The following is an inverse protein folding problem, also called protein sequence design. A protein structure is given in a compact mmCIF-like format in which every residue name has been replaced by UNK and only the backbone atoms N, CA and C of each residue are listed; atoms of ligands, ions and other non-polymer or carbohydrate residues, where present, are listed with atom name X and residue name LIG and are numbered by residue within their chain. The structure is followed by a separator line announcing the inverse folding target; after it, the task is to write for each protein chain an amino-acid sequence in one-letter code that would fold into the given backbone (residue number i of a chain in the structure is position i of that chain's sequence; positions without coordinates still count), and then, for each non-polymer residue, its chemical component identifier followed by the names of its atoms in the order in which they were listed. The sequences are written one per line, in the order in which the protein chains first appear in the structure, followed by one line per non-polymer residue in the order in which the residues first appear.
data_IF_545496420644
#
_entry.id   IF_545496420644
#
_cell.length_a   1.000
_cell.length_b   1.000
_cell.length_c   1.000
_cell.angle_alpha   90.00
_cell.angle_beta   90.00
_cell.angle_gamma   90.00
#
_symmetry.space_group_name_H-M   'P 1'
#
loop_
_entity.id
_entity.type
_entity.pdbx_description
1 polymer ?
#
# COMPACT_ATOMS: atom_id res chain seq x y z
N UNK A 1 0.50 -16.41 7.43
CA UNK A 1 0.66 -14.81 7.80
C UNK A 1 -0.22 -13.62 7.74
N UNK A 2 -0.35 -13.23 9.55
CA UNK A 2 -1.45 -12.00 8.62
C UNK A 2 -0.61 -10.99 8.99
N UNK A 3 -0.65 -9.77 7.87
CA UNK A 3 0.19 -8.94 7.81
C UNK A 3 -0.24 -7.53 8.10
N UNK A 4 -1.47 -7.06 7.62
CA UNK A 4 -2.32 -6.09 7.33
C UNK A 4 -4.03 -6.38 7.90
N UNK A 5 -5.06 -5.56 8.05
CA UNK A 5 -5.85 -5.57 7.62
C UNK A 5 -6.92 -4.52 7.11
N UNK A 6 -8.02 -4.08 7.11
CA UNK A 6 -8.89 -3.27 6.39
C UNK A 6 -10.07 -3.26 7.81
N UNK A 7 -10.49 -1.93 7.53
CA UNK A 7 -12.05 -1.54 7.88
C UNK A 7 -12.80 -1.53 7.10
N UNK A 8 -14.06 -1.92 7.25
CA UNK A 8 -15.32 -2.18 6.55
C UNK A 8 -16.81 -1.35 7.40
N UNK A 9 -17.41 0.18 7.07
CA UNK A 9 -17.53 0.60 8.29
C UNK A 9 -16.81 0.24 9.13
N UNK A 10 -17.48 -0.65 10.92
CA UNK A 10 -16.90 -1.08 12.16
C UNK A 10 -16.14 -2.35 12.11
N UNK A 11 -16.29 -3.26 10.91
CA UNK A 11 -16.39 -4.85 11.14
C UNK A 11 -14.58 -4.34 10.44
N UNK A 12 -14.05 -5.71 10.95
CA UNK A 12 -12.56 -5.53 10.52
C UNK A 12 -12.77 -6.93 8.98
N UNK A 13 -11.64 -6.62 8.27
CA UNK A 13 -11.49 -7.32 6.91
C UNK A 13 -10.24 -7.92 7.12
N UNK A 14 -9.70 -9.54 7.24
CA UNK A 14 -8.49 -10.25 7.07
C UNK A 14 -8.09 -10.65 6.35
N UNK A 15 -7.35 -11.12 5.93
CA UNK A 15 -6.60 -11.69 4.72
C UNK A 15 -5.73 -13.13 4.80
N UNK A 16 -6.62 -13.90 5.22
CA UNK A 16 -6.01 -15.08 5.20
C UNK A 16 -4.95 -15.99 3.76
N UNK A 17 -3.92 -15.53 3.22
CA UNK A 17 -3.47 -15.64 2.32
C UNK A 17 -2.23 -16.44 2.48
N UNK A 18 -1.43 -17.04 0.89
CA UNK A 18 -0.44 -18.19 1.40
C UNK A 18 0.69 -18.04 1.74
N UNK A 19 0.52 -16.96 2.60
CA UNK A 19 2.00 -16.84 2.94
C UNK A 19 2.62 -17.28 4.71
N UNK A 20 2.92 -18.50 5.20
CA UNK A 20 3.47 -19.25 5.98
C UNK A 20 4.63 -18.82 6.16
N UNK A 21 4.65 -19.18 7.72
CA UNK A 21 5.61 -18.88 8.58
C UNK A 21 6.44 -19.81 9.44
N UNK A 22 7.56 -20.58 8.56
CA UNK A 22 8.15 -21.47 8.53
C UNK A 22 9.36 -21.48 9.35
N UNK A 23 9.58 -21.17 10.61
CA UNK A 23 10.80 -20.98 11.52
C UNK A 23 12.16 -21.89 11.39
N UNK A 24 11.77 -23.20 10.77
CA UNK A 24 12.93 -24.59 10.71
C UNK A 24 13.91 -23.76 9.26
N UNK A 25 13.50 -23.06 8.71
CA UNK A 25 14.19 -22.40 7.32
C UNK A 25 15.08 -21.34 7.85
N UNK A 26 15.35 -20.41 8.70
CA UNK A 26 16.49 -20.07 9.35
C UNK A 26 17.81 -21.06 9.69
N UNK A 27 17.14 -22.20 10.02
CA UNK A 27 18.75 -23.22 10.06
C UNK A 27 19.21 -23.49 9.05
N UNK A 28 18.80 -23.01 7.92
CA UNK A 28 19.59 -23.34 6.90
C UNK A 28 19.61 -21.96 5.86
N UNK A 29 19.56 -20.92 6.51
CA UNK A 29 19.68 -19.03 6.14
C UNK A 29 18.62 -18.48 4.85
N UNK A 30 17.61 -19.21 5.65
CA UNK A 30 16.84 -18.77 3.92
C UNK A 30 15.84 -18.07 5.34
N UNK A 31 15.11 -17.03 4.32
CA UNK A 31 14.13 -16.27 5.49
C UNK A 31 13.13 -17.19 5.71
N UNK A 32 11.99 -17.06 7.09
CA UNK A 32 11.54 -17.69 7.78
C UNK A 32 9.60 -17.79 6.83
N UNK A 33 9.42 -16.68 5.90
CA UNK A 33 8.05 -16.65 5.34
C UNK A 33 8.56 -17.18 4.01
N UNK A 34 7.34 -18.21 3.26
CA UNK A 34 7.19 -18.73 2.23
C UNK A 34 5.60 -19.02 2.05
N UNK A 35 5.98 -18.56 0.22
CA UNK A 35 4.38 -18.35 -0.22
C UNK A 35 4.05 -19.97 -0.75
N UNK A 36 2.85 -20.68 0.11
CA UNK A 36 2.24 -21.90 -0.29
C UNK A 36 1.22 -21.91 -1.05
N UNK A 37 0.80 -21.75 -2.21
CA UNK A 37 -0.32 -21.31 -2.90
C UNK A 37 -1.08 -22.79 -2.78
N UNK A 38 -0.85 -24.10 -2.35
CA UNK A 38 -1.77 -24.94 -2.05
C UNK A 38 -2.18 -24.65 -0.67
N UNK A 39 -2.14 -23.49 0.43
CA UNK A 39 -2.73 -23.57 1.52
C UNK A 39 -4.05 -22.93 1.43
N UNK A 40 -4.42 -22.00 -0.08
CA UNK A 40 -5.54 -21.63 -0.85
C UNK A 40 -5.25 -19.80 0.03
N UNK A 41 -6.40 -19.45 -0.34
CA UNK A 41 -6.86 -18.10 -0.05
C UNK A 41 -8.07 -17.75 0.60
N UNK A 42 -8.58 -17.20 1.75
CA UNK A 42 -9.37 -16.62 1.73
C UNK A 42 -9.54 -14.90 2.37
N UNK A 43 -10.62 -14.02 2.39
CA UNK A 43 -10.62 -13.09 3.13
C UNK A 43 -11.89 -12.99 4.51
N UNK A 44 -11.83 -12.48 4.98
CA UNK A 44 -12.46 -12.89 6.51
C UNK A 44 -12.76 -11.61 6.72
N UNK A 45 -14.69 -11.32 7.23
CA UNK A 45 -15.42 -10.19 7.87
C UNK A 45 -15.80 -10.49 9.79
N UNK A 46 -14.69 -9.60 10.33
CA UNK A 46 -14.79 -10.18 11.87
C UNK A 46 -15.65 -9.01 11.98
N UNK A 47 -17.12 -9.54 12.59
CA UNK A 47 -18.03 -8.71 13.53
C UNK A 47 -17.71 -7.86 14.21
N UNK A 48 -17.31 -6.52 14.29
CA UNK A 48 -16.45 -6.24 16.20
C UNK A 48 -17.07 -6.05 17.22
N UNK A 49 -19.08 -6.22 16.96
CA UNK A 49 -19.77 -6.79 18.23
C UNK A 49 -19.87 -8.21 18.63
N UNK A 50 -19.45 -8.89 17.76
CA UNK A 50 -19.90 -10.44 17.98
C UNK A 50 -18.89 -11.36 17.96
N UNK A 51 -17.96 -10.63 17.58
CA UNK A 51 -16.70 -11.61 16.90
C UNK A 51 -16.98 -12.57 15.98
N UNK A 52 -17.98 -12.28 15.41
CA UNK A 52 -18.58 -13.70 14.77
C UNK A 52 -18.14 -13.41 13.43
N UNK A 53 -17.32 -14.17 12.36
CA UNK A 53 -15.92 -14.08 11.71
C UNK A 53 -17.22 -14.86 10.28
N UNK A 54 -17.41 -13.88 9.33
CA UNK A 54 -17.49 -14.78 7.99
C UNK A 54 -16.59 -14.56 6.73
N UNK A 55 -15.82 -15.80 6.56
CA UNK A 55 -15.36 -16.04 5.07
C UNK A 55 -15.13 -16.52 3.75
N UNK A 56 -14.87 -16.03 3.10
CA UNK A 56 -15.02 -16.30 1.43
C UNK A 56 -13.83 -16.60 0.77
N UNK A 57 -13.96 -17.94 0.34
CA UNK A 57 -12.77 -18.48 -0.77
C UNK A 57 -12.33 -17.30 -1.81
N UNK A 58 -11.05 -17.27 -2.21
CA UNK A 58 -10.61 -16.16 -3.36
C UNK A 58 -9.20 -17.08 -4.05
N UNK A 59 -9.17 -16.44 -4.74
CA UNK A 59 -7.88 -16.74 -5.75
C UNK A 59 -6.21 -16.90 -5.04
N UNK A 60 -5.50 -17.79 -4.93
CA UNK A 60 -4.23 -17.50 -4.11
C UNK A 60 -3.42 -16.25 -4.74
N UNK A 61 -2.91 -15.77 -3.85
CA UNK A 61 -1.61 -14.49 -4.23
C UNK A 61 -0.90 -14.30 -3.22
N UNK A 62 -0.51 -12.84 -2.99
CA UNK A 62 0.06 -12.06 -1.63
C UNK A 62 -0.35 -10.98 -1.49
N UNK A 63 -0.69 -10.29 -0.27
CA UNK A 63 -1.30 -9.55 0.03
C UNK A 63 -0.94 -8.95 0.81
N UNK A 64 0.08 -8.04 1.33
CA UNK A 64 1.13 -7.52 2.35
C UNK A 64 0.09 -6.49 2.79
N UNK A 65 -0.33 -5.15 2.06
CA UNK A 65 -0.91 -4.17 2.36
C UNK A 65 -2.65 -4.12 1.61
N UNK A 66 -3.64 -3.93 2.68
CA UNK A 66 -4.21 -3.86 2.46
C UNK A 66 -4.54 -1.97 1.94
N UNK A 67 -5.85 -1.67 0.74
CA UNK A 67 -5.64 -0.30 0.66
C UNK A 67 -7.13 0.06 0.98
N UNK A 68 -8.18 -0.47 1.06
CA UNK A 68 -9.10 0.15 1.71
C UNK A 68 -10.29 -1.14 1.87
N UNK A 69 -11.71 -1.33 2.40
CA UNK A 69 -12.87 -1.81 2.61
C UNK A 69 -13.94 -1.03 2.43
N UNK A 70 -14.84 -1.17 1.96
CA UNK A 70 -16.18 -1.13 2.41
C UNK A 70 -17.32 -1.69 2.30
N UNK A 71 -18.33 -1.28 2.14
CA UNK A 71 -19.64 -2.39 2.08
C UNK A 71 -20.74 -1.32 0.97
N UNK A 72 -21.29 -1.95 -0.16
CA UNK A 72 -22.18 -1.44 -0.51
C UNK A 72 -23.66 -2.43 -0.84
N UNK A 73 -24.33 -1.81 0.01
CA UNK A 73 -25.69 -3.05 0.53
C UNK A 73 -24.68 -3.92 0.97
N UNK A 74 -25.44 -5.12 0.71
CA UNK A 74 -24.92 -6.49 1.36
C UNK A 74 -23.46 -6.82 0.56
N UNK A 75 -23.05 -6.31 -0.40
CA UNK A 75 -21.50 -6.37 -0.75
C UNK A 75 -20.51 -5.55 -0.10
N UNK A 76 -19.80 -6.76 0.07
CA UNK A 76 -18.59 -6.30 0.59
C UNK A 76 -17.39 -5.93 -0.39
N UNK A 77 -16.94 -4.60 -0.66
CA UNK A 77 -16.05 -4.40 -2.07
C UNK A 77 -14.39 -4.18 -0.75
N UNK A 78 -13.83 -4.69 -1.36
CA UNK A 78 -12.28 -5.38 -0.73
C UNK A 78 -11.04 -4.25 -1.86
N UNK A 79 -10.21 -3.69 -1.52
CA UNK A 79 -9.05 -3.51 -2.52
C UNK A 79 -7.62 -3.40 -1.42
N UNK A 80 -6.66 -4.45 -2.25
CA UNK A 80 -5.74 -4.50 -1.77
C UNK A 80 -4.41 -4.64 -2.88
N UNK A 81 -3.30 -4.36 -2.56
CA UNK A 81 -2.50 -4.75 -3.22
C UNK A 81 -1.89 -6.09 -3.54
N UNK A 82 -1.94 -6.61 -4.53
CA UNK A 82 -1.69 -8.27 -4.86
C UNK A 82 -0.90 -8.42 -5.85
N UNK A 83 0.48 -9.68 -5.64
CA UNK A 83 1.07 -9.78 -6.21
C UNK A 83 1.02 -11.44 -6.27
N UNK A 84 1.38 -12.12 -7.62
CA UNK A 84 1.67 -13.08 -8.17
C UNK A 84 3.13 -13.85 -8.09
N UNK A 85 3.44 -14.61 -6.73
CA UNK A 85 4.84 -15.02 -6.78
C UNK A 85 5.26 -16.55 -8.05
N UNK A 86 6.00 -16.20 -8.99
CA UNK A 86 6.23 -17.39 -9.76
C UNK A 86 6.57 -18.65 -9.28
N UNK A 87 7.24 -18.66 -8.08
CA UNK A 87 7.40 -19.82 -6.91
C UNK A 87 7.34 -19.77 -5.64
N UNK A 88 7.49 -20.41 -4.71
CA UNK A 88 7.40 -20.22 -4.08
C UNK A 88 8.57 -19.68 -2.88
N UNK A 89 9.98 -19.59 -3.05
CA UNK A 89 11.26 -19.26 -2.63
C UNK A 89 11.15 -17.82 -3.16
N UNK A 90 10.58 -17.40 -4.20
CA UNK A 90 10.56 -15.95 -5.04
C UNK A 90 10.03 -14.68 -4.61
N UNK A 91 8.83 -14.63 -3.40
CA UNK A 91 8.58 -13.75 -2.85
C UNK A 91 9.22 -13.03 -2.07
N UNK A 92 10.84 -13.36 -1.49
CA UNK A 92 11.70 -12.44 -1.09
C UNK A 92 13.25 -12.59 -1.57
N UNK A 93 13.57 -13.38 -2.24
CA UNK A 93 14.70 -13.72 -3.44
C UNK A 93 14.44 -12.62 -4.60
N UNK A 94 13.40 -12.35 -4.70
CA UNK A 94 13.18 -11.42 -6.41
C UNK A 94 11.81 -10.89 -6.27
N UNK A 95 12.13 -9.36 -6.41
CA UNK A 95 11.03 -8.58 -6.42
C UNK A 95 9.87 -9.12 -7.44
N UNK A 96 8.23 -9.69 -6.72
CA UNK A 96 7.48 -9.93 -7.55
C UNK A 96 6.55 -8.87 -7.30
N UNK A 97 5.94 -8.13 -8.30
CA UNK A 97 5.02 -6.80 -8.39
C UNK A 97 3.68 -7.12 -8.00
N UNK A 98 3.60 -6.12 -7.03
CA UNK A 98 1.92 -6.49 -6.58
C UNK A 98 1.42 -5.36 -7.55
N UNK A 99 0.00 -5.04 -7.59
CA UNK A 99 -0.88 -4.72 -8.67
C UNK A 99 -2.49 -4.29 -7.61
N UNK A 100 -2.49 -2.80 -7.43
CA UNK A 100 -4.36 -2.87 -7.01
C UNK A 100 -5.40 -3.68 -8.00
N UNK A 101 -5.65 -4.23 -6.73
CA UNK A 101 -6.91 -5.48 -6.99
C UNK A 101 -7.99 -5.14 -6.27
N UNK A 102 -9.47 -5.48 -6.65
CA UNK A 102 -10.72 -5.58 -6.23
C UNK A 102 -11.23 -6.81 -5.93
N UNK A 103 -11.90 -7.53 -4.71
CA UNK A 103 -12.68 -8.49 -4.52
C UNK A 103 -14.22 -8.00 -4.48
N UNK A 104 -14.88 -8.81 -5.36
CA UNK A 104 -16.65 -8.28 -4.46
C UNK A 104 -17.00 -9.57 -3.92
N UNK A 105 -17.40 -9.45 -2.61
CA UNK A 105 -18.05 -10.80 -1.50
C UNK A 105 -19.23 -10.71 -0.95
N UNK A 106 -20.33 -11.36 -1.37
CA UNK A 106 -21.42 -11.33 -0.26
C UNK A 106 -21.54 -12.74 0.06
N UNK A 107 -21.66 -12.52 1.49
CA UNK A 107 -21.81 -13.37 2.83
C UNK A 107 -20.30 -14.60 2.44
N UNK A 108 -20.69 -15.87 2.08
CA UNK A 108 -19.47 -16.52 2.11
C UNK A 108 -19.02 -16.62 0.92
N UNK A 109 -19.35 -16.13 -0.03
CA UNK A 109 -19.15 -16.24 -1.69
C UNK A 109 -18.36 -14.80 -2.61
N UNK A 110 -17.25 -15.01 -2.93
CA UNK A 110 -16.61 -14.23 -3.71
C UNK A 110 -17.27 -14.05 -5.05
N UNK A 111 -18.01 -12.83 -5.46
CA UNK A 111 -19.02 -12.96 -6.80
C UNK A 111 -17.80 -12.49 -7.85
N UNK A 112 -16.89 -11.60 -8.11
CA UNK A 112 -15.66 -10.73 -8.90
C UNK A 112 -14.57 -10.68 -7.75
N UNK A 113 -13.44 -10.76 -8.77
CA UNK A 113 -11.95 -10.39 -8.67
C UNK A 113 -11.56 -10.19 -9.47
N UNK A 114 -10.85 -9.04 -9.22
CA UNK A 114 -9.80 -8.81 -10.95
C UNK A 114 -8.83 -7.55 -10.14
N UNK A 115 -7.44 -7.75 -11.48
CA UNK A 115 -7.02 -6.22 -11.13
C UNK A 115 -7.70 -4.84 -11.90
N UNK A 116 -7.69 -3.81 -10.54
CA UNK A 116 -8.17 -2.47 -11.24
C UNK A 116 -6.96 -1.66 -11.58
N UNK A 117 -5.36 -1.86 -12.09
CA UNK A 117 -4.56 -1.37 -12.25
C UNK A 117 -3.50 -2.24 -12.56
N UNK A 118 -3.05 -2.04 -13.79
CA UNK A 118 -1.87 -2.50 -14.24
C UNK A 118 -0.09 -1.70 -13.75
N UNK A 119 -0.38 -0.43 -13.04
CA UNK A 119 0.53 -0.04 -12.34
C UNK A 119 1.43 -0.77 -11.81
N UNK A 120 2.76 -1.42 -11.21
CA UNK A 120 2.98 -2.02 -10.20
C UNK A 120 3.43 -0.76 -8.86
N UNK A 121 2.50 -1.28 -8.00
CA UNK A 121 2.59 -0.20 -6.50
C UNK A 121 2.66 -1.10 -5.46
N UNK A 122 3.14 -0.45 -4.49
CA UNK A 122 3.18 -0.96 -2.73
C UNK A 122 3.05 0.22 -2.00
N UNK A 123 2.54 0.21 -0.75
CA UNK A 123 2.12 0.74 0.35
C UNK A 123 1.29 1.68 -0.48
N UNK A 124 -0.41 1.29 -0.26
CA UNK A 124 -1.55 2.43 -0.52
C UNK A 124 -1.51 3.01 0.46
N UNK A 125 -2.26 4.39 0.06
CA UNK A 125 -2.56 5.34 1.35
C UNK A 125 -4.10 5.82 0.66
N UNK A 126 -5.00 6.18 1.76
CA UNK A 126 -5.96 6.43 1.02
C UNK A 126 -6.30 8.24 1.96
N UNK A 127 -7.16 8.58 1.40
CA UNK A 127 -7.50 10.07 2.22
C UNK A 127 -8.53 9.20 3.47
N UNK A 128 -7.61 9.76 4.96
CA UNK A 128 -8.31 9.19 6.08
C UNK A 128 -9.76 9.26 6.42
N UNK A 129 -10.59 10.47 5.76
CA UNK A 129 -11.80 10.26 5.88
C UNK A 129 -12.92 9.58 5.05
N UNK A 130 -12.32 8.41 4.43
CA UNK A 130 -12.30 7.24 3.21
C UNK A 130 -11.97 5.80 3.45
N UNK A 131 -11.46 5.64 5.03
CA UNK A 131 -10.94 4.56 5.54
C UNK A 131 -12.20 4.02 6.10
N UNK A 132 -12.64 2.70 5.75
CA UNK A 132 -13.73 1.82 5.57
C UNK A 132 -15.11 2.12 5.65
N UNK A 133 -15.12 3.10 4.29
CA UNK A 133 -15.89 3.78 3.37
C UNK A 133 -15.60 3.84 1.83
N UNK A 134 -16.17 4.06 0.72
CA UNK A 134 -16.05 4.10 -0.37
C UNK A 134 -15.24 5.57 -0.72
N UNK A 135 -14.15 4.98 -0.98
CA UNK A 135 -12.95 6.11 -0.64
C UNK A 135 -13.00 5.94 -2.50
N UNK A 136 -12.69 7.06 -3.14
CA UNK A 136 -12.80 7.16 -4.94
C UNK A 136 -11.15 7.25 -5.42
N UNK A 137 -10.57 7.33 -4.28
CA UNK A 137 -8.55 7.85 -4.88
C UNK A 137 -7.57 7.16 -4.05
N UNK A 138 -6.86 6.56 -4.35
CA UNK A 138 -6.12 5.94 -3.58
C UNK A 138 -4.45 6.40 -4.11
N UNK A 139 -3.94 6.28 -3.38
CA UNK A 139 -2.52 6.88 -3.28
C UNK A 139 -1.20 5.46 -2.78
N UNK A 140 0.09 5.49 -3.68
CA UNK A 140 1.10 4.53 -3.43
C UNK A 140 1.99 4.94 -4.32
N UNK A 141 3.51 4.22 -3.33
CA UNK A 141 4.44 4.25 -4.36
C UNK A 141 4.57 3.43 -5.34
N UNK A 142 5.79 3.52 -6.93
CA UNK A 142 5.64 2.64 -7.71
C UNK A 142 7.35 2.66 -8.12
N UNK A 143 7.69 1.70 -8.20
CA UNK A 143 9.30 1.95 -9.10
C UNK A 143 9.36 2.18 -10.46
N UNK A 144 10.28 2.66 -11.35
CA UNK A 144 10.19 3.33 -12.65
C UNK A 144 10.36 2.35 -13.30
N UNK A 145 11.17 1.49 -13.08
CA UNK A 145 11.29 0.10 -14.00
C UNK A 145 10.65 -1.02 -12.56
N UNK A 146 10.22 -2.08 -13.47
CA UNK A 146 9.93 -3.52 -13.45
C UNK A 146 11.33 -4.57 -13.71
N UNK A 147 12.07 -5.06 -12.45
CA UNK A 147 13.09 -5.75 -13.06
C UNK A 147 13.82 -5.38 -12.14
N UNK A 148 14.50 -6.28 -11.64
CA UNK A 148 16.16 -6.31 -10.62
C UNK A 148 15.52 -7.14 -9.31
N UNK A 149 16.63 -7.52 -8.38
CA UNK A 149 17.00 -7.83 -7.21
C UNK A 149 16.03 -6.91 -5.98
N UNK A 150 14.94 -7.57 -5.48
CA UNK A 150 14.81 -7.32 -4.11
C UNK A 150 14.66 -5.63 -3.76
N UNK A 151 13.37 -5.12 -3.47
CA UNK A 151 12.81 -3.58 -3.14
C UNK A 151 13.41 -3.46 -1.61
N UNK A 152 14.01 -4.56 -0.93
CA UNK A 152 14.63 -4.14 0.43
C UNK A 152 15.73 -4.00 0.37
N UNK A 153 16.92 -4.25 -1.01
CA UNK A 153 18.26 -3.93 -0.66
C UNK A 153 18.49 -2.22 -0.72
N UNK A 154 19.97 -2.33 -0.44
CA UNK A 154 20.57 -0.97 -1.04
C UNK A 154 20.07 -0.46 -2.60
N UNK A 155 20.14 0.79 -2.72
CA UNK A 155 19.33 1.07 -4.20
C UNK A 155 20.60 0.72 -5.19
N UNK A 156 22.05 0.74 -4.75
CA UNK A 156 22.94 -0.23 -5.76
C UNK A 156 22.33 -1.87 -6.19
N UNK A 157 21.71 -2.19 -6.15
CA UNK A 157 21.51 -3.43 -5.56
C UNK A 157 19.75 -3.77 -5.91
N UNK A 158 18.81 -2.76 -5.99
CA UNK A 158 17.72 -3.13 -5.62
C UNK A 158 16.74 -2.15 -6.51
N UNK A 159 15.49 -2.50 -6.59
CA UNK A 159 14.37 -1.62 -7.27
C UNK A 159 14.25 -0.17 -6.95
N UNK A 160 14.98 0.67 -7.42
CA UNK A 160 14.74 1.92 -6.82
C UNK A 160 12.64 2.70 -6.98
N UNK A 161 12.28 3.08 -6.11
CA UNK A 161 11.21 3.47 -5.80
C UNK A 161 11.09 4.84 -5.32
N UNK A 162 10.78 5.47 -6.90
CA UNK A 162 11.18 6.90 -7.13
C UNK A 162 9.62 7.20 -7.74
N UNK A 163 8.48 6.93 -7.36
CA UNK A 163 7.35 7.50 -8.06
C UNK A 163 6.08 7.45 -6.55
N UNK A 164 5.57 8.33 -6.62
CA UNK A 164 4.00 8.65 -6.33
C UNK A 164 3.45 8.38 -7.23
N UNK A 165 2.31 7.47 -7.00
CA UNK A 165 0.99 7.04 -8.11
C UNK A 165 -0.11 7.54 -7.68
N UNK A 166 -1.39 7.81 -8.62
CA UNK A 166 -2.70 8.08 -7.93
C UNK A 166 -3.41 6.86 -8.68
N UNK A 167 -4.71 6.60 -8.18
CA UNK A 167 -5.97 6.06 -8.76
C UNK A 167 -6.97 6.49 -8.32
N UNK A 168 -7.48 6.56 -9.15
CA UNK A 168 -8.88 7.04 -9.41
C UNK A 168 -9.99 6.39 -10.10
N UNK A 169 -11.10 6.06 -8.94
CA UNK A 169 -12.30 5.24 -9.25
C UNK A 169 -13.21 5.62 -10.25
N UNK A 170 -13.22 7.16 -10.28
CA UNK A 170 -14.91 7.68 -10.41
C UNK A 170 -14.35 7.48 -12.13
N UNK A 171 -13.35 7.18 -12.71
CA UNK A 171 -13.37 6.93 -14.39
C UNK A 171 -14.00 5.90 -14.70
N UNK A 172 -14.41 6.05 -16.21
CA UNK A 172 -14.88 4.86 -16.90
C UNK A 172 -13.92 3.92 -17.38
N UNK A 173 -13.02 3.74 -17.34
CA UNK A 173 -11.89 3.28 -17.83
C UNK A 173 -11.16 1.89 -17.53
N UNK A 174 -11.00 0.88 -18.26
CA UNK A 174 -10.58 -0.56 -17.27
C UNK A 174 -9.59 -0.13 -16.41
N UNK A 175 -8.18 0.70 -16.52
CA UNK A 175 -7.19 0.98 -15.87
C UNK A 175 -7.27 2.45 -14.70
N UNK A 176 -7.35 2.17 -13.18
CA UNK A 176 -7.72 3.11 -12.20
C UNK A 176 -6.70 4.24 -12.27
N UNK A 177 -5.28 3.95 -12.79
CA UNK A 177 -4.09 4.81 -13.02
C UNK A 177 -4.56 6.29 -13.42
N UNK A 178 -4.20 7.39 -12.49
CA UNK A 178 -4.65 8.38 -13.09
C UNK A 178 -3.42 9.58 -13.11
N UNK A 179 -2.30 9.39 -12.04
CA UNK A 179 -1.49 10.53 -12.58
C UNK A 179 -0.33 9.92 -11.22
N UNK A 180 1.38 10.17 -11.86
CA UNK A 180 2.45 9.99 -11.08
C UNK A 180 3.10 11.29 -11.00
N UNK A 181 3.90 11.49 -10.00
CA UNK A 181 5.00 12.20 -9.73
C UNK A 181 6.20 11.21 -9.84
N UNK A 182 7.09 11.84 -10.23
CA UNK A 182 8.58 11.04 -10.13
C UNK A 182 9.99 11.71 -9.42
N UNK A 183 10.28 11.32 -8.40
CA UNK A 183 11.23 11.94 -7.64
C UNK A 183 12.43 12.24 -8.21
N UNK A 184 13.06 13.79 -8.06
CA UNK A 184 14.49 14.17 -8.84
C UNK A 184 15.69 13.23 -8.95
N UNK A 185 16.41 12.85 -9.49
CA UNK A 185 17.24 11.96 -9.47
C UNK A 185 18.26 11.85 -8.29
N UNK A 186 18.75 10.42 -8.16
CA UNK A 186 19.60 10.45 -6.87
C UNK A 186 18.82 10.61 -5.49
N UNK A 187 17.01 10.19 -5.66
CA UNK A 187 16.51 10.21 -4.26
C UNK A 187 15.46 8.95 -4.55
N UNK A 188 15.13 8.71 -3.70
CA UNK A 188 14.69 7.24 -4.11
C UNK A 188 13.31 7.43 -2.68
N UNK A 189 12.15 7.14 -2.24
CA UNK A 189 11.45 6.99 -1.55
C UNK A 189 11.65 5.56 -0.22
N UNK A 190 11.04 6.35 0.79
CA UNK A 190 11.59 5.32 1.84
C UNK A 190 10.33 5.25 2.89
N UNK A 191 9.37 5.36 2.70
CA UNK A 191 8.24 5.01 2.82
C UNK A 191 6.75 5.28 2.35
N UNK A 192 5.77 4.81 3.07
CA UNK A 192 4.35 5.15 1.93
C UNK A 192 4.18 6.51 2.15
N UNK A 193 3.72 7.04 0.94
CA UNK A 193 2.79 8.43 1.11
C UNK A 193 1.85 9.06 2.45
N UNK A 194 2.18 9.75 3.27
CA UNK A 194 0.72 10.11 3.96
C UNK A 194 0.01 11.10 3.78
N UNK A 195 -1.11 10.32 3.62
CA UNK A 195 -2.06 11.35 2.97
C UNK A 195 -2.77 12.34 4.10
N UNK A 196 -2.76 13.44 3.71
CA UNK A 196 -3.56 14.75 4.62
C UNK A 196 -4.29 15.74 4.22
N UNK A 197 -6.10 15.05 4.56
CA UNK A 197 -6.80 16.20 4.06
C UNK A 197 -7.04 17.59 3.84
N UNK A 198 -6.73 18.33 2.95
CA UNK A 198 -7.35 19.47 3.01
C UNK A 198 -8.30 20.47 3.73
N UNK A 199 -8.58 21.07 4.20
CA UNK A 199 -9.73 21.71 5.24
C UNK A 199 -11.29 21.51 4.22
N UNK A 200 -11.05 22.03 3.10
CA UNK A 200 -11.99 22.35 2.08
C UNK A 200 -12.00 21.78 0.98
N UNK A 201 -11.12 20.12 0.97
CA UNK A 201 -10.98 19.57 0.03
C UNK A 201 -11.66 18.27 -0.45
N UNK A 202 -12.41 18.52 -1.49
CA UNK A 202 -13.06 17.43 -2.04
C UNK A 202 -12.72 15.84 -0.93
N UNK A 203 -13.34 14.57 -0.27
CA UNK A 203 -13.25 13.41 -0.45
C UNK A 203 -12.02 12.52 -1.40
N UNK A 204 -11.01 11.87 -1.04
CA UNK A 204 -10.30 11.44 -2.04
C UNK A 204 -9.19 11.97 -2.31
N UNK A 205 -9.11 12.93 -3.59
CA UNK A 205 -8.37 13.69 -3.69
C UNK A 205 -8.00 15.62 -3.47
N UNK A 206 -9.01 16.02 -2.83
CA UNK A 206 -8.56 17.10 -1.92
C UNK A 206 -7.92 17.20 -0.54
N UNK A 207 -6.61 16.65 -1.04
CA UNK A 207 -5.86 16.27 0.30
C UNK A 207 -3.91 16.56 -0.01
N UNK A 208 -3.45 16.77 0.80
CA UNK A 208 -1.87 16.75 0.67
C UNK A 208 -1.21 15.25 0.38
N UNK A 209 -0.41 15.17 -0.62
CA UNK A 209 0.34 13.94 -0.10
C UNK A 209 1.97 14.29 0.38
N UNK A 210 2.55 13.94 1.28
CA UNK A 210 3.62 13.92 2.19
C UNK A 210 4.41 12.72 0.75
N UNK A 211 5.45 12.65 0.53
CA UNK A 211 6.43 11.62 0.66
C UNK A 211 7.58 12.25 0.77
N UNK A 212 8.64 10.97 1.52
CA UNK A 212 9.43 10.93 2.13
C UNK A 212 10.80 11.11 1.06
N UNK A 213 11.65 11.23 0.61
CA UNK A 213 12.64 11.39 -0.22
C UNK A 213 14.01 10.94 0.55
N UNK A 214 15.03 9.77 0.41
CA UNK A 214 16.18 10.00 1.09
C UNK A 214 17.35 9.96 -0.24
N UNK A 215 18.47 10.87 -0.69
CA UNK A 215 19.28 10.93 -1.42
C UNK A 215 20.50 9.57 -1.76
N UNK A 216 20.82 9.25 -3.00
CA UNK A 216 21.29 7.98 -2.75
C UNK A 216 22.78 8.07 -2.65
N UNK A 217 23.36 9.59 -2.26
CA UNK A 217 24.51 9.65 -2.05
C UNK A 217 25.19 9.19 -0.64
N UNK A 218 25.97 8.38 -1.09
CA UNK A 218 26.67 8.12 1.04
C UNK A 218 27.15 8.90 1.43
N UNK A 219 27.97 9.85 0.79
CA UNK A 219 28.56 11.00 1.59
C UNK A 219 27.59 11.98 2.58
N UNK A 220 26.89 12.49 1.67
CA UNK A 220 25.76 13.17 2.41
C UNK A 220 24.33 13.14 2.27
N UNK A 221 24.05 12.11 2.62
CA UNK A 221 22.42 11.55 3.08
C UNK A 221 21.58 13.21 3.33
N UNK A 222 20.46 13.21 2.77
CA UNK A 222 19.69 14.21 2.71
C UNK A 222 18.13 13.76 2.48
N UNK A 223 17.35 13.94 3.56
CA UNK A 223 16.20 13.43 3.72
C UNK A 223 15.19 14.88 3.03
N UNK A 224 14.01 15.23 2.06
CA UNK A 224 13.45 16.15 1.98
C UNK A 224 11.87 15.19 2.45
N UNK A 225 11.06 15.94 2.23
CA UNK A 225 8.97 16.03 2.57
C UNK A 225 9.10 16.59 1.47
N UNK A 226 8.36 16.26 0.72
CA UNK A 226 8.20 16.46 -0.61
C UNK A 226 6.68 16.63 -0.14
N UNK A 227 5.82 17.83 -0.74
CA UNK A 227 4.34 18.00 -0.37
C UNK A 227 3.71 18.29 -1.34
N UNK A 228 3.48 17.42 -1.98
CA UNK A 228 2.32 17.15 -3.48
C UNK A 228 0.60 17.61 -3.00
N UNK A 229 0.51 18.04 -4.28
CA UNK A 229 -1.40 18.44 -4.37
C UNK A 229 -2.12 17.23 -4.84
N UNK A 230 -2.72 16.29 -4.07
CA UNK A 230 -3.30 15.22 -4.89
C UNK A 230 -4.32 14.78 -5.72
N UNK A 231 -5.01 16.45 -6.23
CA UNK A 231 -6.03 16.92 -7.28
C UNK A 231 -4.13 16.66 -8.34
N UNK A 232 -3.58 16.96 -8.28
CA UNK A 232 -2.38 17.09 -9.95
C UNK A 232 -1.18 16.75 -9.00
N UNK A 233 -0.67 15.55 -9.29
CA UNK A 233 0.89 15.34 -8.67
C UNK A 233 1.34 15.62 -10.09
N UNK A 234 1.26 15.30 -11.20
CA UNK A 234 2.17 15.38 -12.38
C UNK A 234 2.59 17.00 -12.34
N UNK A 235 2.10 17.78 -11.86
CA UNK A 235 2.76 19.40 -11.67
C UNK A 235 3.73 19.41 -10.78
N UNK A 236 3.90 18.24 -9.72
CA UNK A 236 5.14 18.33 -8.66
C UNK A 236 4.60 18.83 -7.32
N UNK A 237 6.35 19.09 -6.55
CA UNK A 237 5.37 19.36 -5.02
C UNK A 237 5.63 21.05 -4.95
N UNK A 238 4.24 21.40 -4.10
CA UNK A 238 3.80 22.71 -3.88
C UNK A 238 5.15 23.05 -2.88
N UNK A 239 5.40 22.31 -2.31
CA UNK A 239 6.62 22.59 -1.09
C UNK A 239 7.99 21.13 -0.79
N UNK A 240 8.65 21.52 -0.84
CA UNK A 240 9.84 21.06 -0.18
C UNK A 240 10.57 21.57 1.08
N UNK A 241 10.55 20.17 1.47
CA UNK A 241 11.02 20.34 3.26
C UNK A 241 12.18 19.59 3.37
N UNK A 242 13.67 20.24 3.34
CA UNK A 242 15.00 19.58 4.23
C UNK A 242 14.76 18.99 5.29
N UNK A 243 15.04 18.14 5.59
CA UNK A 243 15.28 17.62 7.02
C UNK A 243 16.62 17.96 7.41
N UNK A 244 17.10 18.10 8.70
CA UNK A 244 17.92 18.28 9.29
C UNK A 244 18.61 17.14 9.97
N UNK A 245 19.88 16.98 9.53
CA UNK A 245 20.58 15.65 9.77
C UNK A 245 21.17 14.93 8.78
N UNK A 246 21.28 13.28 9.28
CA UNK A 246 21.30 12.44 7.98
C UNK A 246 20.29 11.88 7.47
N UNK A 247 20.40 11.19 6.55
CA UNK A 247 19.23 10.78 5.71
C UNK A 247 18.60 9.57 6.69
N UNK A 248 17.34 9.58 6.48
CA UNK A 248 16.23 8.91 7.26
C UNK A 248 16.50 7.40 7.01
N UNK A 249 16.76 6.41 7.27
CA UNK A 249 16.51 4.64 6.92
C UNK A 249 15.24 4.64 6.55
N UNK A 250 14.98 3.52 6.06
CA UNK A 250 13.58 3.30 5.41
C UNK A 250 12.96 3.12 6.28
N UNK A 251 11.58 3.82 6.30
CA UNK A 251 11.08 4.15 7.27
C UNK A 251 9.85 3.00 6.98
N UNK A 252 9.12 2.63 6.14
CA UNK A 252 8.22 1.60 6.16
C UNK A 252 6.60 2.22 6.13
N UNK A 253 6.16 2.67 7.32
CA UNK A 253 4.78 3.51 7.78
C UNK A 253 5.30 4.85 8.35
N UNK A 254 4.18 5.58 7.61
CA UNK A 254 4.24 6.98 8.58
C UNK A 254 2.61 7.50 8.89
N UNK A 255 2.48 8.02 9.96
CA UNK A 255 0.97 8.61 10.03
C UNK A 255 1.22 10.33 10.38
N UNK A 256 -0.14 10.88 10.14
CA UNK A 256 -0.23 12.06 10.34
C UNK A 256 -1.02 12.04 11.69
N UNK A 257 -0.70 13.51 12.43
CA UNK A 257 -1.13 13.67 14.14
C UNK A 257 -1.77 15.11 13.89
N UNK A 258 -2.38 15.39 14.28
CA UNK A 258 -3.44 16.60 14.18
C UNK A 258 -2.23 17.88 15.44
N UNK A 259 -1.79 18.76 14.97
CA UNK A 259 -1.24 19.48 16.46
C UNK A 259 -1.86 19.32 18.00
N UNK A 260 -3.61 19.38 17.88
CA UNK A 260 -4.08 19.30 19.15
C UNK A 260 -4.14 18.24 19.67
N UNK A 261 -4.02 17.17 18.88
CA UNK A 261 -3.72 15.86 19.37
C UNK A 261 -2.50 15.35 19.84
N UNK A 262 -1.81 15.91 19.82
CA UNK A 262 0.19 16.22 20.19
C UNK A 262 0.13 17.43 21.52
N UNK A 263 -0.63 18.43 21.54
CA UNK A 263 -1.08 19.12 22.81
C UNK A 263 -2.01 18.51 23.96
N UNK A 264 -2.55 17.34 23.73
CA UNK A 264 -3.51 16.97 24.78
C UNK A 264 -2.66 16.33 25.70
N UNK A 265 -2.82 16.59 27.00
CA UNK A 265 -1.98 15.97 27.99
C UNK A 265 -1.98 14.85 27.94
N UNK A 266 -1.14 13.89 28.61
CA UNK A 266 -1.29 12.40 28.53
C UNK A 266 -1.50 11.74 29.94
#
# INVERSE_FOLDING_TARGET
MLHDCALAGDDVVVFDFPLTVRPARMLSDKFPVEYEPTHGARIGVVHRETGATTWAAVEPGVVLHAANAHFEGDELVVRALRSLPSTPSSFIASYTPAFLYEWRIRGERCLSEKYISETACEFPAVDPRGVGADAPCYFAISPRAIGGPNIYGPPSEGILIDRVVKFDLRGDGDDAFADAWTLPENFWLVSEPTVVPKSDGRLGDGVWVLAFGTSTAPARQKTHVYVLDGEDLASGPACVVELPGAGLPYGLHSCWVEGEELAAPR
#
